data_IF_969979926718
#
_entry.id   IF_969979926718
#
_cell.length_a   1.000
_cell.length_b   1.000
_cell.length_c   1.000
_cell.angle_alpha   90.00
_cell.angle_beta   90.00
_cell.angle_gamma   90.00
#
_symmetry.space_group_name_H-M   'P 1'
#
loop_
_entity.id
_entity.type
_entity.pdbx_description
1 polymer ?
#
# COMPACT_ATOMS: atom_id res chain seq x y z
N UNK A 1 -13.26 -19.02 -32.69
CA UNK A 1 -13.35 -19.60 -31.66
C UNK A 1 -13.85 -18.23 -30.35
N UNK A 2 -14.72 -18.57 -29.49
CA UNK A 2 -15.74 -17.96 -29.08
C UNK A 2 -14.88 -17.02 -27.49
N UNK A 3 -14.91 -15.54 -27.55
CA UNK A 3 -14.63 -14.88 -26.78
C UNK A 3 -15.09 -14.84 -25.34
N UNK A 4 -14.66 -16.03 -24.44
CA UNK A 4 -15.54 -16.30 -23.23
C UNK A 4 -14.21 -16.27 -22.55
N UNK A 5 -13.23 -14.83 -22.22
CA UNK A 5 -12.28 -15.35 -21.45
C UNK A 5 -12.89 -16.38 -20.17
N UNK A 6 -12.66 -17.72 -19.91
CA UNK A 6 -13.53 -18.13 -18.75
C UNK A 6 -13.08 -17.39 -17.13
N UNK A 7 -13.61 -17.72 -16.52
CA UNK A 7 -13.23 -17.71 -14.65
C UNK A 7 -12.46 -18.34 -14.52
N UNK A 8 -12.39 -19.88 -14.93
CA UNK A 8 -11.65 -20.57 -14.92
C UNK A 8 -9.82 -20.65 -14.94
N UNK A 9 -9.79 -19.86 -16.11
CA UNK A 9 -8.21 -19.30 -16.30
C UNK A 9 -7.79 -18.04 -15.22
N UNK A 10 -8.86 -17.24 -15.15
CA UNK A 10 -8.47 -16.34 -13.25
C UNK A 10 -7.73 -16.91 -12.34
N UNK A 11 -9.19 -17.93 -12.24
CA UNK A 11 -8.93 -18.59 -10.78
C UNK A 11 -7.98 -19.53 -10.92
N UNK A 12 -7.44 -20.52 -12.20
CA UNK A 12 -6.64 -21.16 -11.75
C UNK A 12 -4.70 -20.29 -11.78
N UNK A 13 -5.08 -19.24 -12.80
CA UNK A 13 -3.49 -18.47 -12.62
C UNK A 13 -3.42 -17.87 -11.38
N UNK A 14 -4.69 -17.14 -10.59
CA UNK A 14 -4.53 -16.68 -8.83
C UNK A 14 -3.91 -17.74 -8.37
N UNK A 15 -4.21 -19.23 -8.04
CA UNK A 15 -3.77 -20.36 -7.52
C UNK A 15 -2.70 -20.79 -7.74
N UNK A 16 -2.03 -20.91 -8.50
CA UNK A 16 -0.61 -21.32 -9.40
C UNK A 16 -0.18 -20.50 -9.18
N UNK A 17 -0.38 -18.80 -9.05
CA UNK A 17 0.61 -17.74 -8.17
C UNK A 17 0.48 -17.81 -6.99
N UNK A 18 -0.16 -17.93 -5.64
CA UNK A 18 -0.55 -18.67 -4.29
C UNK A 18 0.91 -19.69 -4.42
N UNK A 19 0.69 -20.59 -5.51
CA UNK A 19 1.55 -21.38 -5.07
C UNK A 19 2.87 -21.52 -5.75
N UNK A 20 3.19 -20.37 -6.15
CA UNK A 20 4.67 -20.05 -6.61
C UNK A 20 4.91 -21.29 -8.31
N UNK A 21 3.76 -21.91 -8.61
CA UNK A 21 4.18 -22.39 -9.68
C UNK A 21 3.69 -21.28 -11.00
N UNK A 22 5.05 -20.65 -11.37
CA UNK A 22 5.09 -19.35 -12.38
C UNK A 22 5.18 -19.96 -13.57
N UNK A 23 5.51 -20.52 -14.40
CA UNK A 23 4.95 -21.71 -15.86
C UNK A 23 3.48 -21.88 -15.47
N UNK A 24 2.86 -23.20 -14.71
CA UNK A 24 1.59 -22.85 -14.87
C UNK A 24 0.81 -21.45 -14.89
N UNK A 25 0.95 -20.05 -13.53
CA UNK A 25 0.53 -19.10 -13.92
C UNK A 25 0.25 -18.54 -15.21
N UNK A 26 1.39 -18.29 -15.89
CA UNK A 26 1.93 -17.32 -17.16
C UNK A 26 1.11 -18.44 -18.41
N UNK A 27 1.05 -19.89 -17.91
CA UNK A 27 -0.09 -20.32 -18.90
C UNK A 27 -1.55 -20.01 -18.68
N UNK A 28 -2.04 -20.04 -17.54
CA UNK A 28 -3.36 -19.50 -17.32
C UNK A 28 -3.52 -17.93 -17.75
N UNK A 29 -2.35 -16.80 -17.63
CA UNK A 29 -2.53 -15.52 -17.80
C UNK A 29 -2.75 -15.45 -19.50
N UNK A 30 -1.98 -16.41 -20.40
CA UNK A 30 -1.88 -16.65 -21.83
C UNK A 30 -2.85 -17.02 -21.88
N UNK A 31 -3.88 -18.14 -21.08
CA UNK A 31 -5.10 -18.29 -21.89
C UNK A 31 -6.13 -17.11 -21.38
N UNK A 32 -5.74 -16.40 -20.57
CA UNK A 32 -7.10 -15.52 -20.50
C UNK A 32 -6.57 -14.46 -21.39
N UNK A 33 -5.66 -14.61 -22.35
CA UNK A 33 -5.90 -13.45 -23.28
C UNK A 33 -4.55 -12.18 -23.27
N UNK A 34 -4.20 -12.08 -21.87
CA UNK A 34 -2.80 -11.89 -21.67
C UNK A 34 -1.62 -11.87 -22.59
N UNK A 35 -1.03 -10.74 -22.94
CA UNK A 35 0.56 -10.76 -23.58
C UNK A 35 1.43 -11.50 -23.29
N UNK A 36 2.36 -12.33 -23.47
CA UNK A 36 3.55 -13.12 -23.20
C UNK A 36 4.11 -12.16 -22.10
N UNK A 37 3.87 -12.31 -20.86
CA UNK A 37 4.77 -12.34 -19.72
C UNK A 37 5.97 -13.20 -20.04
N UNK A 38 7.01 -12.26 -19.64
CA UNK A 38 8.83 -12.47 -19.70
C UNK A 38 9.17 -13.13 -18.41
N UNK A 39 10.03 -14.27 -18.45
CA UNK A 39 10.81 -14.51 -17.48
C UNK A 39 10.62 -16.50 -17.04
N UNK A 40 10.98 -16.91 -16.06
CA UNK A 40 10.81 -18.23 -15.64
C UNK A 40 10.75 -18.45 -14.27
N UNK A 41 10.77 -17.06 -13.46
CA UNK A 41 10.46 -16.67 -11.90
C UNK A 41 8.98 -16.31 -11.59
N UNK A 42 9.03 -15.54 -10.61
CA UNK A 42 7.95 -14.48 -10.49
C UNK A 42 7.69 -13.78 -10.96
N UNK A 43 6.73 -13.33 -11.61
CA UNK A 43 6.03 -12.42 -12.80
C UNK A 43 6.48 -11.13 -12.20
N UNK A 44 7.30 -10.24 -12.57
CA UNK A 44 7.42 -8.95 -12.39
C UNK A 44 6.97 -7.81 -13.34
N UNK A 45 6.04 -7.48 -13.42
CA UNK A 45 5.32 -6.07 -14.52
C UNK A 45 5.07 -4.96 -13.58
N UNK A 46 5.11 -4.26 -14.05
CA UNK A 46 4.16 -2.65 -13.75
C UNK A 46 2.92 -2.85 -13.85
N UNK A 47 2.13 -3.28 -13.18
CA UNK A 47 0.51 -3.26 -13.43
C UNK A 47 -0.10 -1.82 -12.97
N UNK A 48 0.50 -0.69 -12.44
CA UNK A 48 0.20 0.34 -11.96
C UNK A 48 -0.22 0.94 -10.82
N UNK A 49 -0.59 1.29 -9.92
CA UNK A 49 -1.31 1.53 -8.55
C UNK A 49 -2.46 1.42 -8.51
N UNK A 50 -2.93 0.59 -7.76
CA UNK A 50 -4.61 0.24 -7.22
C UNK A 50 -4.76 0.34 -5.64
N UNK A 51 -6.29 -0.30 -5.70
CA UNK A 51 -6.14 -0.26 -3.88
C UNK A 51 -6.63 -1.33 -3.34
N UNK A 52 -5.95 -2.16 -2.12
CA UNK A 52 -6.38 -3.26 -1.99
C UNK A 52 -6.97 -2.99 -0.76
N UNK A 53 -8.02 -3.85 -0.29
CA UNK A 53 -8.69 -4.20 1.20
C UNK A 53 -7.98 -5.29 1.99
N UNK A 54 -7.40 -5.12 2.97
CA UNK A 54 -6.81 -5.45 3.78
C UNK A 54 -7.74 -6.60 4.48
N UNK A 55 -7.26 -7.75 4.90
CA UNK A 55 -7.85 -8.33 6.32
C UNK A 55 -9.37 -7.92 6.27
N UNK A 56 -10.01 -7.22 7.75
CA UNK A 56 -11.37 -6.92 8.09
C UNK A 56 -11.75 -5.66 7.55
N UNK A 57 -11.13 -4.66 6.68
CA UNK A 57 -12.10 -3.63 5.92
C UNK A 57 -10.29 -2.74 5.57
N UNK A 58 -9.08 -2.41 6.08
CA UNK A 58 -8.56 -1.65 5.76
C UNK A 58 -8.12 -1.68 4.48
N UNK A 59 -8.44 0.05 3.74
CA UNK A 59 -8.18 -0.01 2.30
C UNK A 59 -6.82 0.70 1.82
N UNK A 60 -5.65 -0.17 1.62
CA UNK A 60 -4.93 0.82 1.31
C UNK A 60 -4.22 0.94 -0.04
N UNK A 61 -3.29 2.07 -0.54
CA UNK A 61 -3.18 1.65 -1.49
C UNK A 61 -1.64 0.73 -1.97
N UNK A 62 -1.95 0.16 -2.92
CA UNK A 62 -0.61 -0.52 -3.33
C UNK A 62 -0.13 -0.52 -4.75
N UNK A 63 0.95 -1.19 -5.43
CA UNK A 63 1.43 -1.17 -6.78
C UNK A 63 0.94 -2.67 -7.08
N UNK A 64 0.15 -3.21 -8.37
CA UNK A 64 0.36 -3.89 -8.75
C UNK A 64 1.95 -4.50 -9.52
N UNK A 65 1.91 -5.72 -9.10
CA UNK A 65 3.50 -6.38 -9.66
C UNK A 65 3.06 -7.37 -10.72
N UNK A 66 2.17 -8.02 -10.71
CA UNK A 66 1.37 -8.64 -11.39
C UNK A 66 0.27 -8.78 -11.64
N UNK A 67 -0.52 -9.80 -12.66
CA UNK A 67 -2.37 -9.43 -12.53
C UNK A 67 -2.70 -10.13 -10.89
N UNK A 68 -2.08 -10.35 -10.17
CA UNK A 68 -2.81 -10.85 -8.82
C UNK A 68 -2.09 -10.63 -7.78
N UNK A 69 -0.85 -10.21 -7.33
CA UNK A 69 -0.16 -10.13 -5.99
C UNK A 69 -0.08 -7.78 -6.78
N UNK A 70 0.12 -7.78 -5.68
CA UNK A 70 -0.04 -6.14 -4.93
C UNK A 70 1.20 -5.64 -4.09
N UNK A 71 1.88 -4.70 -4.22
CA UNK A 71 2.90 -4.48 -2.99
C UNK A 71 2.36 -3.27 -2.18
N UNK A 72 2.30 -3.62 -0.80
CA UNK A 72 1.16 -2.40 0.11
C UNK A 72 2.29 -1.44 -0.19
N UNK A 73 1.53 -0.30 0.11
CA UNK A 73 2.59 1.06 -0.24
C UNK A 73 1.97 1.96 1.07
N UNK A 74 1.09 2.28 1.75
CA UNK A 74 0.84 2.63 3.24
C UNK A 74 1.57 2.33 4.32
N UNK A 75 1.83 3.13 4.84
CA UNK A 75 1.74 2.24 6.48
C UNK A 75 0.52 1.95 7.20
N UNK A 76 0.07 0.80 7.01
CA UNK A 76 -0.86 -0.18 7.61
C UNK A 76 -1.40 0.29 9.14
N UNK A 77 -3.29 0.86 9.74
CA UNK A 77 -3.15 1.17 10.80
C UNK A 77 -3.67 0.04 11.33
N UNK A 78 -3.70 -1.00 10.62
CA UNK A 78 -3.76 -2.54 11.78
C UNK A 78 -2.01 -2.94 11.84
N UNK A 79 -2.01 -3.58 13.33
CA UNK A 79 -0.64 -3.29 13.60
C UNK A 79 0.12 -5.09 13.47
N UNK A 80 -1.11 -5.53 12.46
CA UNK A 80 -0.50 -7.11 12.01
C UNK A 80 -0.17 -7.48 10.78
N UNK A 81 -0.32 -6.09 10.24
CA UNK A 81 0.14 -5.75 8.25
C UNK A 81 1.32 -4.71 7.92
N UNK A 82 2.02 -4.51 7.32
CA UNK A 82 3.01 -4.10 7.23
C UNK A 82 3.16 -3.57 5.55
N UNK A 83 3.96 -1.76 6.01
CA UNK A 83 4.06 -1.25 4.78
C UNK A 83 5.09 -2.38 4.06
N UNK A 84 4.92 -2.35 2.84
CA UNK A 84 5.69 -3.75 1.39
C UNK A 84 5.36 -4.53 1.54
N UNK A 85 4.33 -4.98 2.36
CA UNK A 85 4.11 -6.35 1.76
C UNK A 85 3.48 -6.65 0.94
N UNK A 86 3.59 -8.00 0.22
CA UNK A 86 3.18 -8.55 -1.00
C UNK A 86 1.80 -9.10 -0.47
N UNK A 87 0.72 -8.51 -1.24
CA UNK A 87 -0.65 -9.53 -0.86
C UNK A 87 -1.35 -10.07 -2.35
N UNK A 88 -1.64 -10.97 -2.46
CA UNK A 88 -2.92 -11.41 -3.31
C UNK A 88 -3.89 -10.81 -3.47
N UNK A 89 -4.57 -10.32 -4.23
CA UNK A 89 -5.88 -9.98 -4.35
C UNK A 89 -6.53 -10.75 -5.02
N UNK A 90 -8.30 -10.51 -5.05
CA UNK A 90 -9.17 -10.94 -6.56
C UNK A 90 -8.96 -10.10 -7.55
N UNK A 91 -9.27 -10.79 -8.52
CA UNK A 91 -9.47 -9.81 -10.19
C UNK A 91 -10.85 -9.22 -9.92
N UNK A 92 -11.99 -9.27 -9.58
CA UNK A 92 -13.26 -8.61 -9.72
C UNK A 92 -13.01 -7.75 -8.14
N UNK A 93 -13.34 -6.30 -8.52
CA UNK A 93 -12.77 -5.27 -7.85
C UNK A 93 -14.46 -5.71 -6.70
N UNK A 94 -14.36 -4.80 -5.64
CA UNK A 94 -15.05 -4.82 -4.46
C UNK A 94 -15.61 -3.40 -3.95
N UNK A 95 -14.92 -2.55 -4.60
CA UNK A 95 -15.37 -0.95 -4.63
C UNK A 95 -14.79 -0.17 -5.22
N UNK A 96 -14.67 0.96 -4.60
CA UNK A 96 -14.02 2.15 -5.61
C UNK A 96 -13.69 3.03 -4.95
N UNK A 97 -12.02 4.40 -4.93
CA UNK A 97 -11.49 5.05 -4.40
C UNK A 97 -11.63 5.93 -5.11
N UNK A 98 -11.69 7.07 -5.17
CA UNK A 98 -11.17 8.57 -6.02
C UNK A 98 -10.26 9.34 -5.53
N UNK A 99 -9.33 9.46 -6.15
CA UNK A 99 -7.86 10.55 -6.17
C UNK A 99 -7.93 10.75 -7.07
N UNK A 100 -7.09 12.52 -6.86
CA UNK A 100 -7.11 13.13 -7.94
C UNK A 100 -8.10 13.61 -9.29
N UNK A 101 -9.42 12.77 -8.84
CA UNK A 101 -10.78 12.86 -9.64
C UNK A 101 -10.52 11.47 -10.71
N UNK A 102 -9.50 10.75 -10.39
CA UNK A 102 -9.11 9.62 -11.22
C UNK A 102 -10.13 8.46 -10.09
N UNK A 103 -10.85 7.39 -10.43
CA UNK A 103 -11.63 6.28 -10.63
C UNK A 103 -10.64 5.20 -9.77
N UNK A 104 -10.10 4.46 -9.16
CA UNK A 104 -9.54 3.36 -9.14
C UNK A 104 -10.01 2.46 -8.20
N UNK A 105 -10.15 0.86 -8.43
CA UNK A 105 -10.92 -0.10 -8.27
C UNK A 105 -10.34 -0.38 -6.87
N UNK A 106 -10.83 -1.18 -5.88
CA UNK A 106 -10.57 -1.56 -4.97
C UNK A 106 -10.95 -3.53 -4.65
N UNK A 107 -9.66 -4.22 -4.92
CA UNK A 107 -9.66 -5.69 -4.50
C UNK A 107 -9.90 -6.09 -3.34
N UNK A 108 -9.96 -7.06 -2.99
CA UNK A 108 -10.14 -7.63 -1.66
C UNK A 108 -8.60 -8.92 -1.51
N UNK A 109 -8.12 -8.18 -0.44
CA UNK A 109 -7.42 -9.31 -0.22
C UNK A 109 -7.52 -10.58 -0.37
N UNK A 110 -6.81 -11.88 -1.02
CA UNK A 110 -6.87 -13.50 -0.44
C UNK A 110 -6.19 -13.71 0.59
N UNK A 111 -4.73 -13.21 0.32
CA UNK A 111 -3.91 -13.65 1.53
C UNK A 111 -2.46 -12.97 1.18
N UNK A 112 -1.54 -13.01 2.24
CA UNK A 112 -0.44 -12.31 2.40
C UNK A 112 0.59 -13.56 1.52
N UNK A 113 0.36 -13.05 0.82
CA UNK A 113 1.90 -14.43 0.33
C UNK A 113 3.21 -13.34 0.61
N UNK A 114 3.83 -12.66 0.80
CA UNK A 114 5.22 -12.02 1.41
C UNK A 114 4.82 -11.29 2.44
N UNK A 115 5.27 -11.12 3.83
CA UNK A 115 5.26 -10.49 4.56
C UNK A 115 6.59 -9.68 4.19
N UNK A 116 6.17 -8.67 5.13
CA UNK A 116 7.68 -7.23 5.17
C UNK A 116 8.37 -7.09 6.36
N UNK A 117 9.81 -7.89 5.67
CA UNK A 117 10.48 -6.71 7.37
C UNK A 117 10.69 -5.90 7.91
N UNK A 118 10.38 -4.76 7.37
CA UNK A 118 9.99 -3.55 8.15
C UNK A 118 9.05 -3.09 9.01
N UNK A 119 9.50 -3.03 10.29
CA UNK A 119 8.98 -2.58 11.43
C UNK A 119 8.17 -1.46 11.44
N UNK A 120 6.98 -1.25 11.82
CA UNK A 120 6.18 0.10 12.14
C UNK A 120 6.95 0.72 13.29
N UNK A 121 7.23 1.88 13.35
CA UNK A 121 7.19 2.57 14.45
C UNK A 121 6.34 4.02 14.64
N UNK A 122 6.09 4.38 15.80
CA UNK A 122 5.24 5.03 15.66
C UNK A 122 5.90 6.16 16.99
N UNK A 123 6.02 7.73 16.19
CA UNK A 123 6.28 8.91 16.41
C UNK A 123 5.12 9.92 16.28
N UNK A 124 5.71 11.30 17.51
CA UNK A 124 5.22 12.69 17.43
C UNK A 124 5.63 13.31 16.85
N UNK A 125 5.80 14.24 15.68
CA UNK A 125 6.17 15.27 15.01
C UNK A 125 5.11 16.70 15.67
N UNK A 126 5.85 17.99 15.58
CA UNK A 126 5.21 18.95 15.49
C UNK A 126 5.20 19.38 14.10
N UNK A 127 4.62 19.76 12.96
CA UNK A 127 4.88 20.39 11.99
C UNK A 127 4.35 21.75 11.84
N UNK A 128 4.50 22.61 11.31
CA UNK A 128 4.04 24.33 11.06
C UNK A 128 2.57 24.12 9.91
N UNK A 129 2.54 23.21 8.68
CA UNK A 129 1.79 22.99 7.83
C UNK A 129 1.88 21.59 7.09
N UNK A 130 0.97 21.30 6.04
CA UNK A 130 1.06 20.12 5.57
C UNK A 130 2.46 20.05 4.63
N UNK A 131 2.68 21.07 4.12
CA UNK A 131 4.01 21.29 3.34
C UNK A 131 5.02 20.69 4.10
N UNK A 132 5.24 20.81 5.16
CA UNK A 132 6.22 20.24 6.33
C UNK A 132 6.20 18.91 6.47
N UNK A 133 4.24 17.87 6.40
CA UNK A 133 4.53 16.84 6.64
C UNK A 133 5.03 15.65 5.27
N UNK A 134 4.52 16.59 4.48
CA UNK A 134 4.80 16.36 2.78
C UNK A 134 6.46 16.39 2.42
N UNK A 135 6.90 16.83 2.99
CA UNK A 135 8.67 17.13 3.12
C UNK A 135 9.36 16.24 3.64
N UNK A 136 8.29 15.27 5.15
CA UNK A 136 8.95 14.64 5.99
C UNK A 136 8.42 13.14 5.16
N UNK A 137 7.62 13.04 4.50
CA UNK A 137 6.76 11.77 3.88
C UNK A 137 8.05 11.86 2.57
N UNK A 138 8.19 12.50 1.82
CA UNK A 138 8.91 12.31 0.13
C UNK A 138 10.47 11.94 1.13
N UNK A 139 10.94 12.00 2.09
CA UNK A 139 12.34 11.66 3.09
C UNK A 139 12.50 10.45 2.84
N UNK A 140 11.70 9.75 3.82
CA UNK A 140 11.19 8.44 3.60
C UNK A 140 10.97 7.64 2.12
N UNK A 141 9.88 8.52 1.62
CA UNK A 141 9.84 7.77 0.17
C UNK A 141 10.94 7.69 -0.43
N UNK A 142 11.70 8.54 -0.63
CA UNK A 142 13.25 8.56 -1.60
C UNK A 142 14.16 7.26 -1.21
N UNK A 143 13.72 6.72 -0.30
CA UNK A 143 14.52 5.67 0.74
C UNK A 143 13.41 4.29 0.55
N UNK A 144 12.43 4.28 0.09
CA UNK A 144 11.59 3.17 -0.05
C UNK A 144 11.25 2.38 1.27
N UNK A 145 11.25 3.95 2.04
CA UNK A 145 10.34 3.63 3.70
C UNK A 145 8.91 4.21 3.02
N UNK A 146 7.83 3.72 4.46
CA UNK A 146 6.50 4.71 4.57
C UNK A 146 6.61 5.24 5.48
N UNK A 147 5.35 6.58 5.38
CA UNK A 147 5.05 6.98 6.64
C UNK A 147 3.42 7.27 6.56
N UNK A 148 2.30 7.15 7.55
CA UNK A 148 1.30 7.58 7.85
C UNK A 148 0.69 8.66 8.88
N UNK A 149 0.17 9.42 8.30
CA UNK A 149 -0.60 10.40 10.07
C UNK A 149 -1.40 9.40 10.59
N UNK A 150 -1.49 9.19 11.90
CA UNK A 150 -2.81 8.21 12.20
C UNK A 150 -4.05 9.42 12.71
N UNK A 151 -4.05 10.55 12.80
CA UNK A 151 -4.95 12.02 12.06
C UNK A 151 -5.52 11.73 10.99
N UNK A 152 -4.95 10.85 9.76
CA UNK A 152 -5.84 11.11 8.55
C UNK A 152 -6.21 9.65 8.34
N UNK A 153 -6.34 8.53 9.62
CA UNK A 153 -7.19 7.89 9.62
C UNK A 153 -8.83 8.30 9.65
N UNK A 154 -9.76 7.97 8.41
CA UNK A 154 -11.32 7.70 8.50
C UNK A 154 -11.43 6.54 8.70
N UNK A 155 -11.76 6.10 10.04
CA UNK A 155 -12.63 5.48 10.50
C UNK A 155 -13.94 4.97 9.69
N UNK A 156 -14.10 4.11 9.17
CA UNK A 156 -15.25 4.17 8.09
C UNK A 156 -15.97 2.68 8.27
N UNK A 157 -17.48 2.42 8.14
CA UNK A 157 -17.99 1.23 8.28
C UNK A 157 -17.74 0.64 6.87
N UNK A 158 -17.92 -1.09 6.86
CA UNK A 158 -17.91 -1.45 5.94
C UNK A 158 -18.90 -1.35 4.67
N UNK A 159 -20.20 -0.75 5.14
CA UNK A 159 -20.52 -0.46 4.16
C UNK A 159 -19.80 0.82 3.24
N UNK A 160 -19.38 1.61 4.06
CA UNK A 160 -18.57 3.22 3.29
C UNK A 160 -17.37 2.49 2.45
N UNK A 161 -16.91 1.31 3.23
CA UNK A 161 -15.65 0.74 2.59
C UNK A 161 -15.99 0.58 0.85
N UNK A 162 -17.00 0.16 0.77
CA UNK A 162 -17.53 -0.42 -0.48
C UNK A 162 -18.04 0.95 -1.34
N UNK A 163 -17.88 1.60 -1.71
CA UNK A 163 -18.48 2.73 -1.85
C UNK A 163 -17.74 3.54 -2.33
N UNK A 164 -17.74 4.73 -3.74
CA UNK A 164 -17.04 5.40 -4.64
C UNK A 164 -16.41 6.84 -3.14
N UNK A 165 -15.22 7.02 -3.21
CA UNK A 165 -15.02 8.04 -1.78
C UNK A 165 -13.87 8.93 -2.25
N UNK A 166 -14.17 10.38 -2.10
CA UNK A 166 -13.22 11.47 -2.42
C UNK A 166 -12.66 11.39 -1.08
N UNK A 167 -11.27 11.70 -0.98
CA UNK A 167 -9.91 12.25 0.26
C UNK A 167 -10.02 13.43 0.25
N UNK A 168 -10.46 13.70 1.83
CA UNK A 168 -10.44 14.99 2.10
C UNK A 168 -9.02 15.26 2.91
N UNK A 169 -8.52 16.44 2.98
CA UNK A 169 -6.88 16.64 3.33
C UNK A 169 -7.38 17.18 4.96
N UNK A 170 -6.42 16.35 5.90
CA UNK A 170 -6.83 16.01 7.45
C UNK A 170 -6.03 17.67 7.85
N UNK A 171 -6.32 17.39 8.80
CA UNK A 171 -5.57 19.39 9.39
C UNK A 171 -4.00 18.84 10.29
N UNK A 172 -2.99 19.21 9.56
CA UNK A 172 -1.70 19.19 9.30
C UNK A 172 -0.69 19.56 10.03
N UNK A 173 -1.40 21.02 10.83
CA UNK A 173 -0.37 21.99 11.90
C UNK A 173 -0.67 21.54 13.13
N UNK A 174 0.77 21.63 14.24
CA UNK A 174 0.68 21.22 15.45
C UNK A 174 1.24 19.88 16.01
N UNK A 175 1.08 19.50 16.74
CA UNK A 175 1.29 17.88 17.20
C UNK A 175 0.88 17.11 15.90
N UNK A 176 1.48 16.13 15.62
CA UNK A 176 0.66 15.48 14.57
C UNK A 176 1.64 13.20 15.11
N UNK A 177 0.81 12.99 15.48
CA UNK A 177 0.99 11.24 15.56
C UNK A 177 0.94 10.52 14.03
N UNK A 178 2.26 9.97 14.43
CA UNK A 178 2.71 9.57 13.07
C UNK A 178 3.28 7.62 13.14
N UNK A 179 2.59 7.05 12.11
CA UNK A 179 3.41 5.47 11.79
C UNK A 179 4.42 5.36 10.38
N UNK A 180 5.69 5.34 10.99
CA UNK A 180 7.03 4.90 10.14
C UNK A 180 7.12 3.60 9.82
N UNK A 181 7.36 3.15 8.53
CA UNK A 181 7.67 1.97 7.79
C UNK A 181 9.16 1.40 7.36
N UNK A 182 9.97 2.20 8.65
CA UNK A 182 11.77 2.14 8.31
C UNK A 182 12.56 1.59 9.41
N UNK A 183 13.65 1.21 9.64
CA UNK A 183 14.59 0.94 10.35
C UNK A 183 14.84 1.75 11.42
N UNK A 184 14.55 1.31 12.74
CA UNK A 184 14.95 2.34 13.68
C UNK A 184 15.85 3.83 13.67
N UNK A 185 17.35 3.28 13.43
CA UNK A 185 18.49 4.17 13.24
C UNK A 185 17.93 5.11 11.79
N UNK A 186 17.37 4.53 11.18
CA UNK A 186 17.52 5.62 9.88
C UNK A 186 15.90 6.27 9.78
N UNK A 187 15.18 6.07 10.64
CA UNK A 187 14.02 6.87 11.53
C UNK A 187 14.95 8.17 11.82
N UNK A 188 15.66 7.88 12.97
CA UNK A 188 16.28 8.76 13.84
C UNK A 188 17.13 9.84 12.96
N UNK A 189 18.11 9.11 11.80
CA UNK A 189 18.83 10.02 10.92
C UNK A 189 17.74 10.76 10.28
N UNK A 190 16.93 10.64 9.52
CA UNK A 190 15.99 11.14 8.45
C UNK A 190 14.96 12.22 9.44
N UNK A 191 14.42 12.21 11.02
CA UNK A 191 13.62 13.01 11.86
C UNK A 191 14.76 14.07 12.20
N UNK A 192 15.62 13.31 12.81
CA UNK A 192 16.85 14.86 13.03
C UNK A 192 17.23 15.52 11.83
N UNK A 193 17.03 14.78 10.74
CA UNK A 193 18.12 16.02 9.49
C UNK A 193 16.87 16.82 9.27
N UNK A 194 15.32 15.90 9.35
CA UNK A 194 13.95 16.80 8.93
C UNK A 194 14.18 17.99 9.84
N UNK A 195 14.28 18.19 11.44
CA UNK A 195 14.32 18.94 12.27
C UNK A 195 15.01 19.79 12.23
N UNK A 196 16.49 20.16 11.84
CA UNK A 196 17.61 20.37 11.91
C UNK A 196 17.40 21.78 10.39
N UNK A 197 16.40 21.56 9.51
CA UNK A 197 16.17 22.14 8.68
C UNK A 197 15.42 23.36 9.14
N UNK A 198 14.96 23.45 10.18
CA UNK A 198 13.60 24.37 10.53
C UNK A 198 13.42 24.27 12.00
N UNK A 199 14.43 24.44 12.79
CA UNK A 199 14.09 23.56 13.91
C UNK A 199 13.43 24.74 15.03
N UNK A 200 13.31 25.78 14.50
CA UNK A 200 12.19 26.42 15.03
C UNK A 200 10.27 26.47 15.08
N UNK A 201 10.36 25.22 14.08
CA UNK A 201 8.96 24.97 13.62
C UNK A 201 8.63 23.52 13.48
N UNK A 202 9.68 22.58 13.45
CA UNK A 202 9.62 21.48 13.31
C UNK A 202 10.12 20.67 14.55
N UNK A 203 9.87 19.34 15.24
CA UNK A 203 10.50 18.59 16.40
C UNK A 203 9.65 17.31 16.40
N UNK A 204 10.41 16.49 16.96
CA UNK A 204 10.32 15.45 16.82
C UNK A 204 10.20 14.05 18.10
N UNK A 205 9.48 13.42 19.04
CA UNK A 205 9.45 12.66 20.46
C UNK A 205 8.45 11.37 20.04
N UNK A 206 8.89 10.73 20.95
CA UNK A 206 8.41 9.65 21.38
C UNK A 206 8.27 8.65 20.64
N UNK A 207 10.00 8.34 19.52
CA UNK A 207 10.08 7.39 18.92
C UNK A 207 9.90 5.99 19.59
N UNK A 208 9.14 5.13 19.15
CA UNK A 208 8.83 3.73 19.30
C UNK A 208 8.04 2.83 18.57
N UNK A 209 8.60 1.27 18.78
CA UNK A 209 8.35 0.27 18.08
C UNK A 209 6.77 0.69 18.01
N UNK A 210 5.63 -0.02 17.08
CA UNK A 210 3.90 0.84 17.25
C UNK A 210 3.40 -0.77 17.59
#
# INVERSE_FOLDING_TARGET
MSSANEPAYWNLGTAATALRDWDLARDCWAGFGMEPLPGTGPIDIDGGPTCVRLGIGEVVWARRIDPVRARVLNVPFDPSRRYGEIVLHSGAPSGERVSGGVTYPVFDEIELFEASPLATLAVRVTARDADDIEDLSARFAQDGYGMEVLNSRVDRCSCCSQGTHRSERGRFDGEQPLLIAAPEDTAHVVLDAWTQDRPDARSWTDLHPA
#
